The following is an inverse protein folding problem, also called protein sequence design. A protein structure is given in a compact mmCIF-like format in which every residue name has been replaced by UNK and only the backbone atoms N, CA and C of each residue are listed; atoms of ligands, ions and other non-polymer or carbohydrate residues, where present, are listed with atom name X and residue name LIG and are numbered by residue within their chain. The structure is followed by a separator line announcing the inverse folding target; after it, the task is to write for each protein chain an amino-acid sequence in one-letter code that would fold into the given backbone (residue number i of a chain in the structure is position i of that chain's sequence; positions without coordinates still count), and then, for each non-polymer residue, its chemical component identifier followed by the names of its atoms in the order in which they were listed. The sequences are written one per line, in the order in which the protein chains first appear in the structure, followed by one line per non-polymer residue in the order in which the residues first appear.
data_IF_997479540844
#
_entry.id   IF_997479540844
#
_cell.length_a   1.000
_cell.length_b   1.000
_cell.length_c   1.000
_cell.angle_alpha   90.00
_cell.angle_beta   90.00
_cell.angle_gamma   90.00
#
_symmetry.space_group_name_H-M   'P 1'
#
loop_
_entity.id
_entity.type
_entity.pdbx_description
1 polymer ?
#
# COMPACT_ATOMS: atom_id res chain seq x y z
N UNK A 1 4.63 18.92 0.94
CA UNK A 1 5.33 18.47 1.79
C UNK A 1 6.54 18.99 2.82
N UNK A 2 6.25 18.65 3.76
CA UNK A 2 7.73 18.47 4.55
C UNK A 2 9.39 18.06 4.49
N UNK A 3 10.23 18.58 4.27
CA UNK A 3 11.24 17.79 4.18
C UNK A 3 11.70 16.92 5.20
N UNK A 4 11.35 16.82 6.47
CA UNK A 4 11.13 15.68 7.69
C UNK A 4 10.79 14.53 7.12
N UNK A 5 9.49 14.32 6.22
CA UNK A 5 8.18 13.91 6.26
C UNK A 5 9.24 13.02 4.99
N UNK A 6 9.48 13.55 3.66
CA UNK A 6 10.47 13.20 2.95
C UNK A 6 11.40 12.45 3.11
N UNK A 7 12.20 12.19 3.73
CA UNK A 7 13.11 11.51 4.12
C UNK A 7 13.27 10.22 4.79
N UNK A 8 11.63 10.15 5.65
CA UNK A 8 11.09 8.76 6.23
C UNK A 8 10.54 7.96 5.22
N UNK A 9 9.88 8.61 3.99
CA UNK A 9 9.43 8.01 3.01
C UNK A 9 10.24 7.08 2.05
N UNK A 10 11.59 8.31 1.82
CA UNK A 10 12.66 7.60 1.16
C UNK A 10 13.14 6.21 1.98
N UNK A 11 13.65 6.15 3.45
CA UNK A 11 14.11 5.13 4.05
C UNK A 11 12.90 3.55 3.62
N UNK A 12 11.71 4.13 3.71
CA UNK A 12 10.98 3.03 4.33
C UNK A 12 10.83 2.48 2.61
N UNK A 13 10.79 3.15 1.62
CA UNK A 13 10.37 2.65 0.18
C UNK A 13 11.72 1.99 -0.12
N UNK A 14 12.93 2.24 0.61
CA UNK A 14 14.15 1.84 0.00
C UNK A 14 13.94 0.36 0.55
N UNK A 15 13.29 0.22 1.64
CA UNK A 15 13.58 -0.98 2.79
C UNK A 15 12.49 -2.17 2.07
N UNK A 16 11.59 -1.81 0.75
CA UNK A 16 10.65 -2.46 0.29
C UNK A 16 11.78 -3.86 -1.03
N UNK A 17 11.11 -4.79 -0.54
CA UNK A 17 11.92 -5.83 -1.90
C UNK A 17 11.60 -5.49 -2.82
N UNK A 18 9.79 -5.26 -3.04
CA UNK A 18 9.10 -4.96 -4.01
C UNK A 18 9.96 -3.59 -5.12
N UNK A 19 10.62 -2.95 -4.72
CA UNK A 19 10.94 -1.70 -5.23
C UNK A 19 12.81 -1.88 -5.34
N UNK A 20 13.45 -2.63 -5.00
CA UNK A 20 14.60 -3.05 -5.33
C UNK A 20 14.95 -3.03 -6.62
N UNK A 21 14.14 -3.10 -7.73
CA UNK A 21 14.51 -3.21 -9.24
C UNK A 21 15.02 -2.00 -9.50
N UNK A 22 14.04 -1.02 -8.99
CA UNK A 22 13.73 0.86 -9.56
C UNK A 22 15.08 1.36 -8.81
N UNK A 23 15.50 2.27 -9.68
CA UNK A 23 16.41 3.28 -9.87
C UNK A 23 16.50 4.51 -8.75
N UNK A 24 17.26 4.67 -7.82
CA UNK A 24 17.34 6.18 -7.31
C UNK A 24 15.93 6.77 -7.58
N UNK A 25 16.24 7.62 -9.03
CA UNK A 25 15.06 8.51 -9.65
C UNK A 25 14.12 7.59 -9.70
N UNK A 26 14.07 6.85 -10.11
CA UNK A 26 12.64 6.48 -10.14
C UNK A 26 11.49 5.92 -8.41
N UNK A 27 12.74 5.61 -7.49
CA UNK A 27 12.43 5.27 -6.27
C UNK A 27 11.98 7.14 -5.85
N UNK A 28 12.31 7.96 -6.19
CA UNK A 28 11.94 9.13 -6.16
C UNK A 28 11.04 9.90 -6.58
N UNK A 29 10.88 9.72 -7.56
CA UNK A 29 9.09 9.60 -7.88
C UNK A 29 8.39 9.10 -7.26
N UNK A 30 8.24 7.51 -6.94
CA UNK A 30 7.41 7.05 -6.00
C UNK A 30 7.34 7.87 -4.94
N UNK A 31 7.96 8.44 -4.03
CA UNK A 31 8.28 9.05 -3.05
C UNK A 31 7.20 10.23 -3.19
N UNK A 32 7.38 10.89 -4.06
CA UNK A 32 6.69 11.81 -5.06
C UNK A 32 5.37 12.23 -4.95
N UNK A 33 4.78 10.99 -5.42
CA UNK A 33 3.29 10.42 -5.76
C UNK A 33 2.77 9.63 -4.33
N UNK A 34 3.46 9.70 -3.29
CA UNK A 34 3.01 8.50 -2.26
C UNK A 34 2.37 9.18 -1.33
N UNK A 35 1.11 9.05 -0.61
CA UNK A 35 0.31 9.59 -0.02
C UNK A 35 -0.19 8.22 1.08
N UNK A 36 -0.01 8.95 2.18
CA UNK A 36 -0.36 8.34 3.79
C UNK A 36 -1.76 8.59 4.08
N UNK A 37 -2.07 7.00 4.36
CA UNK A 37 -3.81 7.21 4.79
C UNK A 37 -3.95 5.98 5.98
N UNK A 38 -4.83 6.56 6.41
CA UNK A 38 -4.54 5.63 8.19
C UNK A 38 -6.71 5.56 8.05
N UNK A 39 -6.56 4.34 8.83
CA UNK A 39 -7.81 3.73 9.00
C UNK A 39 -7.77 2.93 10.51
N UNK A 40 -9.31 3.23 10.79
CA UNK A 40 -9.25 2.61 12.16
C UNK A 40 -9.39 1.03 12.51
N UNK A 41 -9.31 0.79 13.35
CA UNK A 41 -9.51 -0.57 13.82
C UNK A 41 -11.63 -1.13 13.31
N UNK A 42 -11.29 -2.40 12.16
CA UNK A 42 -13.01 -2.58 11.51
C UNK A 42 -12.82 -2.37 10.30
N UNK A 43 -12.26 -0.96 10.02
CA UNK A 43 -12.42 -0.03 8.70
C UNK A 43 -11.81 -0.75 7.46
N UNK A 44 -12.88 -1.07 6.52
CA UNK A 44 -12.67 -1.77 5.40
C UNK A 44 -11.98 -0.68 4.41
N UNK A 45 -10.28 -1.20 4.28
CA UNK A 45 -9.47 -0.99 3.08
C UNK A 45 -9.75 -1.22 1.92
N UNK A 46 -10.01 -2.08 1.59
CA UNK A 46 -10.17 -2.71 0.12
C UNK A 46 -11.15 -3.73 0.25
N UNK A 47 -12.62 -3.54 -1.11
CA UNK A 47 -13.51 -4.76 -1.22
C UNK A 47 -12.92 -5.59 -2.14
N UNK A 48 -13.27 -6.80 -2.14
CA UNK A 48 -13.12 -7.69 -2.89
C UNK A 48 -13.98 -7.29 -4.07
N UNK A 49 -13.80 -7.56 -5.17
CA UNK A 49 -14.23 -7.22 -6.46
C UNK A 49 -14.76 -5.65 -7.20
N UNK A 50 -14.15 -4.72 -6.16
CA UNK A 50 -14.64 -3.54 -6.29
C UNK A 50 -12.79 -3.08 -7.12
N UNK A 51 -12.88 -2.54 -8.13
CA UNK A 51 -12.22 -1.69 -9.03
C UNK A 51 -11.09 -0.43 -8.33
N UNK A 52 -10.08 -1.39 -8.23
CA UNK A 52 -9.05 -1.06 -7.92
C UNK A 52 -7.97 -0.15 -9.17
N UNK A 53 -7.60 1.19 -8.53
CA UNK A 53 -5.84 2.19 -9.71
C UNK A 53 -5.00 2.10 -8.78
N UNK A 54 -4.99 1.75 -7.42
CA UNK A 54 -3.60 1.95 -6.56
C UNK A 54 -3.50 0.49 -6.07
N UNK A 55 -1.99 0.08 -5.08
CA UNK A 55 -1.92 -0.68 -4.27
C UNK A 55 -1.72 0.36 -3.26
N UNK A 56 -1.36 -0.32 -2.06
CA UNK A 56 -1.18 -0.33 -0.80
C UNK A 56 -0.07 -0.57 -0.15
N UNK A 57 0.59 -0.15 0.60
CA UNK A 57 1.71 -0.49 1.42
C UNK A 57 1.69 -0.30 3.25
N UNK A 58 1.64 -1.12 3.80
CA UNK A 58 1.53 -0.82 5.22
C UNK A 58 2.62 -0.42 5.94
N UNK A 59 2.57 1.03 6.67
CA UNK A 59 3.62 1.73 7.14
C UNK A 59 3.43 1.17 8.45
N UNK A 60 2.56 1.40 8.96
CA UNK A 60 2.14 0.57 10.39
C UNK A 60 1.03 0.37 10.82
N UNK A 61 1.06 -0.58 11.77
CA UNK A 61 -0.65 -1.78 12.06
C UNK A 61 -0.56 -3.28 11.41
N UNK A 62 -1.30 -3.48 11.68
CA UNK A 62 -2.08 -4.60 11.54
C UNK A 62 -2.82 -4.49 10.31
N UNK A 63 -2.82 -5.59 9.13
CA UNK A 63 -3.71 -5.55 8.30
C UNK A 63 -4.87 -6.93 8.20
N UNK A 64 -6.05 -7.41 8.61
CA UNK A 64 -6.45 -8.79 8.26
C UNK A 64 -6.72 -8.75 6.97
N UNK A 65 -6.46 -9.88 5.99
CA UNK A 65 -7.10 -10.34 4.60
C UNK A 65 -7.86 -11.31 4.77
N UNK A 66 -9.63 -11.19 3.88
CA UNK A 66 -9.84 -11.93 4.19
C UNK A 66 -10.75 -12.05 2.51
N UNK A 67 -11.22 -13.31 1.93
CA UNK A 67 -11.66 -13.66 0.83
C UNK A 67 -13.06 -14.39 0.96
N UNK A 68 -13.74 -14.19 0.85
CA UNK A 68 -15.24 -14.77 0.23
C UNK A 68 -14.89 -15.97 -0.57
N UNK A 69 -15.09 -17.15 0.05
CA UNK A 69 -14.94 -18.25 -1.13
C UNK A 69 -15.85 -18.82 -1.59
N UNK A 70 -17.14 -18.48 -1.26
CA UNK A 70 -18.47 -18.83 -2.25
C UNK A 70 -18.13 -19.37 -3.63
N UNK A 71 -17.58 -20.27 -3.65
CA UNK A 71 -18.32 -21.36 -5.03
C UNK A 71 -19.80 -21.19 -5.27
N UNK A 72 -20.20 -20.38 -6.02
CA UNK A 72 -21.47 -20.63 -6.32
C UNK A 72 -21.98 -22.54 -6.61
N UNK A 73 -22.08 -23.14 -5.84
CA UNK A 73 -22.63 -24.92 -6.07
C UNK A 73 -24.01 -24.13 -6.81
N UNK A 74 -24.09 -23.82 -8.01
CA UNK A 74 -25.24 -24.54 -8.91
C UNK A 74 -25.45 -25.10 -9.44
N UNK A 75 -25.76 -25.99 -9.19
CA UNK A 75 -25.75 -27.48 -9.90
C UNK A 75 -26.81 -26.98 -11.27
#
# INVERSE_FOLDING_TARGET
MNLFQLTGFEAFIESLPLLTSLQVSERMCVVDVLSSKTYTDGEQIIAQGATANCFYIVESGQVQITMNTSKASAK
#
